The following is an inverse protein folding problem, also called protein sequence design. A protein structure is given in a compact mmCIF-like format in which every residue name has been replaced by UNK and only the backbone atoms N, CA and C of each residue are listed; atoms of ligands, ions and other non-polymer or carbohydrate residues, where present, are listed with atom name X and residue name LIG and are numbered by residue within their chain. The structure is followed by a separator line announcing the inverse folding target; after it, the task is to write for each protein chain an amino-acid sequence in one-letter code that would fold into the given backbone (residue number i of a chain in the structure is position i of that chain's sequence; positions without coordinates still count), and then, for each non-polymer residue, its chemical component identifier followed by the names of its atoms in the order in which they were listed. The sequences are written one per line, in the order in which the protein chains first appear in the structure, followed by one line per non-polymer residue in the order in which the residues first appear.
data_IF_503133114110
#
_entry.id   IF_503133114110
#
_cell.length_a   1.000
_cell.length_b   1.000
_cell.length_c   1.000
_cell.angle_alpha   90.00
_cell.angle_beta   90.00
_cell.angle_gamma   90.00
#
_symmetry.space_group_name_H-M   'P 1'
#
loop_
_entity.id
_entity.type
_entity.pdbx_description
1 polymer ?
#
# COMPACT_ATOMS: atom_id res chain seq x y z
N UNK A 1 -15.70 -45.77 24.12
CA UNK A 1 -14.31 -45.10 23.20
C UNK A 1 -13.60 -45.30 24.89
N UNK A 2 -12.58 -45.12 24.92
CA UNK A 2 -11.61 -44.89 25.88
C UNK A 2 -11.12 -43.51 25.52
N UNK A 3 -10.72 -42.54 26.80
CA UNK A 3 -9.97 -41.23 26.63
C UNK A 3 -9.15 -41.15 25.86
N UNK A 4 -8.13 -41.71 25.70
CA UNK A 4 -6.90 -41.82 25.05
C UNK A 4 -7.14 -41.74 23.36
N UNK A 5 -8.02 -42.64 22.86
CA UNK A 5 -8.36 -42.99 21.86
C UNK A 5 -9.26 -41.67 20.92
N UNK A 6 -9.99 -41.21 22.23
CA UNK A 6 -10.85 -39.53 21.77
C UNK A 6 -10.05 -38.49 21.67
N UNK A 7 -8.86 -38.46 22.33
CA UNK A 7 -7.77 -37.63 22.36
C UNK A 7 -7.03 -37.63 20.69
N UNK A 8 -6.61 -38.96 20.76
CA UNK A 8 -5.90 -38.89 19.32
C UNK A 8 -6.67 -39.02 18.29
N UNK A 9 -8.06 -39.15 17.96
CA UNK A 9 -8.98 -38.84 16.93
C UNK A 9 -9.02 -37.60 16.76
N UNK A 10 -8.87 -36.67 18.15
CA UNK A 10 -9.33 -35.33 17.87
C UNK A 10 -7.78 -34.64 17.37
N UNK A 11 -7.06 -35.06 18.42
CA UNK A 11 -5.27 -34.52 17.41
C UNK A 11 -5.15 -34.53 16.03
N UNK A 12 -5.71 -36.09 15.68
CA UNK A 12 -5.82 -36.36 14.66
C UNK A 12 -6.06 -35.29 13.03
N UNK A 13 -8.09 -34.88 13.82
CA UNK A 13 -8.61 -34.23 12.81
C UNK A 13 -8.17 -32.78 12.95
N UNK A 14 -7.71 -32.39 14.12
CA UNK A 14 -6.99 -31.21 14.14
C UNK A 14 -5.74 -31.09 13.09
N UNK A 15 -4.90 -31.78 13.55
CA UNK A 15 -3.82 -31.93 12.39
C UNK A 15 -4.21 -31.76 10.95
N UNK A 16 -5.23 -32.39 10.50
CA UNK A 16 -6.16 -33.04 9.14
C UNK A 16 -6.38 -30.86 8.76
N UNK A 17 -7.01 -30.77 9.71
CA UNK A 17 -7.94 -29.27 10.07
C UNK A 17 -6.77 -27.99 9.31
N UNK A 18 -5.72 -28.34 9.86
CA UNK A 18 -4.34 -27.29 9.95
C UNK A 18 -3.80 -28.02 8.42
N UNK A 19 -3.50 -29.19 8.19
CA UNK A 19 -3.24 -29.11 6.95
C UNK A 19 -4.12 -28.81 5.73
N UNK A 20 -5.49 -29.01 5.81
CA UNK A 20 -6.04 -28.93 4.73
C UNK A 20 -6.57 -27.50 4.60
N UNK A 21 -6.07 -26.58 5.66
CA UNK A 21 -6.57 -25.13 5.67
C UNK A 21 -5.17 -24.12 4.72
N UNK A 22 -4.01 -25.02 5.11
CA UNK A 22 -2.75 -24.36 4.55
C UNK A 22 -2.68 -24.52 3.13
N UNK A 23 -3.16 -26.02 2.71
CA UNK A 23 -3.87 -25.81 1.00
C UNK A 23 -4.52 -25.17 0.62
N UNK A 24 -5.59 -24.76 1.14
CA UNK A 24 -6.69 -24.42 0.83
C UNK A 24 -5.77 -22.71 0.56
N UNK A 25 -5.24 -21.96 1.38
CA UNK A 25 -4.55 -21.06 1.46
C UNK A 25 -3.60 -20.21 0.18
N UNK A 26 -2.84 -21.75 0.22
CA UNK A 26 -1.45 -21.78 -0.99
C UNK A 26 -2.33 -21.36 -2.57
N UNK A 27 -3.95 -22.65 -2.27
CA UNK A 27 -4.56 -22.24 -3.46
C UNK A 27 -4.91 -20.76 -4.11
N UNK A 28 -6.04 -20.43 -2.58
CA UNK A 28 -6.17 -19.29 -3.14
C UNK A 28 -5.34 -17.93 -3.19
N UNK A 29 -3.51 -17.88 -2.83
CA UNK A 29 -3.04 -17.24 -2.79
C UNK A 29 -2.60 -16.95 -4.65
N UNK A 30 -2.68 -18.08 -5.51
CA UNK A 30 -2.71 -18.95 -6.53
C UNK A 30 -3.56 -17.88 -7.34
N UNK A 31 -4.49 -18.26 -7.04
CA UNK A 31 -6.11 -17.85 -7.57
C UNK A 31 -6.11 -16.41 -7.55
N UNK A 32 -5.54 -15.17 -6.35
CA UNK A 32 -5.84 -13.94 -6.16
C UNK A 32 -4.40 -13.33 -7.16
N UNK A 33 -3.13 -14.25 -6.77
CA UNK A 33 -2.19 -13.04 -7.62
C UNK A 33 -2.58 -13.57 -8.88
N UNK A 34 -3.37 -14.64 -9.63
CA UNK A 34 -3.58 -14.65 -11.21
C UNK A 34 -4.62 -13.39 -11.81
N UNK A 35 -5.31 -13.02 -10.20
CA UNK A 35 -6.49 -12.30 -10.70
C UNK A 35 -5.91 -10.95 -10.79
N UNK A 36 -4.71 -10.65 -9.89
CA UNK A 36 -4.07 -9.43 -10.14
C UNK A 36 -3.60 -9.41 -11.55
N UNK A 37 -2.99 -10.36 -11.45
CA UNK A 37 -2.03 -10.57 -13.24
C UNK A 37 -2.81 -10.41 -14.64
N UNK A 38 -4.63 -10.27 -14.41
CA UNK A 38 -5.33 -10.36 -15.12
C UNK A 38 -5.67 -9.22 -14.98
N UNK A 39 -5.65 -7.78 -14.33
CA UNK A 39 -6.26 -7.22 -14.19
C UNK A 39 -7.49 -7.13 -13.94
N UNK A 40 -8.29 -8.46 -13.19
CA UNK A 40 -9.73 -9.02 -12.73
C UNK A 40 -9.63 -8.17 -11.44
N UNK A 41 -9.86 -6.84 -10.74
CA UNK A 41 -9.95 -6.46 -9.68
C UNK A 41 -11.32 -6.48 -8.81
N UNK A 42 -12.16 -6.43 -9.47
CA UNK A 42 -13.05 -6.84 -9.12
C UNK A 42 -13.67 -8.05 -8.31
N UNK A 43 -13.26 -8.93 -9.56
CA UNK A 43 -13.08 -10.97 -8.96
C UNK A 43 -12.23 -11.23 -8.04
N UNK A 44 -11.21 -10.81 -7.66
CA UNK A 44 -10.38 -10.34 -6.68
C UNK A 44 -10.96 -10.17 -5.43
N UNK A 45 -11.41 -9.15 -5.16
CA UNK A 45 -12.29 -8.59 -4.14
C UNK A 45 -13.77 -9.38 -4.07
N UNK A 46 -14.45 -9.95 -5.03
CA UNK A 46 -15.31 -10.86 -4.41
C UNK A 46 -14.87 -11.68 -4.13
N UNK A 47 -13.79 -12.73 -4.42
CA UNK A 47 -12.99 -13.92 -3.96
C UNK A 47 -12.23 -13.90 -2.28
N UNK A 48 -11.87 -12.25 -2.31
CA UNK A 48 -11.61 -12.11 -0.82
C UNK A 48 -12.72 -12.09 0.42
N UNK A 49 -14.21 -11.79 -0.46
CA UNK A 49 -15.06 -12.21 0.56
C UNK A 49 -15.88 -13.77 0.46
N UNK A 50 -15.01 -14.93 0.37
CA UNK A 50 -15.90 -16.08 0.05
C UNK A 50 -15.55 -16.66 1.36
N UNK A 51 -16.59 -17.68 1.94
CA UNK A 51 -16.66 -17.77 2.94
C UNK A 51 -14.95 -18.82 3.74
N UNK A 52 -14.37 -19.45 2.93
CA UNK A 52 -13.77 -20.26 2.83
C UNK A 52 -12.12 -19.11 3.03
N UNK A 53 -12.33 -18.25 2.43
CA UNK A 53 -11.59 -16.85 2.32
C UNK A 53 -11.05 -16.28 3.24
N UNK A 54 -12.23 -16.28 3.94
CA UNK A 54 -12.60 -15.58 5.19
C UNK A 54 -12.41 -16.46 6.42
N UNK A 55 -12.25 -17.50 6.41
CA UNK A 55 -11.63 -18.73 7.64
C UNK A 55 -10.06 -19.07 7.01
N UNK A 56 -10.08 -19.48 6.28
CA UNK A 56 -8.53 -19.09 5.57
C UNK A 56 -6.96 -18.39 5.80
N UNK A 57 -7.83 -17.00 5.92
CA UNK A 57 -6.96 -15.47 5.74
C UNK A 57 -7.12 -14.78 7.05
N UNK A 58 -5.89 -14.40 8.13
CA UNK A 58 -6.91 -13.43 8.99
C UNK A 58 -6.99 -12.21 8.51
N UNK A 59 -8.52 -11.63 9.17
CA UNK A 59 -8.81 -10.29 9.40
C UNK A 59 -8.00 -9.65 8.74
N UNK A 60 -6.69 -9.46 9.27
CA UNK A 60 -6.22 -7.90 8.87
C UNK A 60 -5.55 -8.10 7.50
N UNK A 61 -4.87 -9.20 7.43
CA UNK A 61 -4.07 -9.69 6.14
C UNK A 61 -5.36 -9.54 4.86
N UNK A 62 -6.70 -9.70 4.98
CA UNK A 62 -7.40 -9.95 3.96
C UNK A 62 -8.33 -8.36 3.68
N UNK A 63 -8.61 -7.61 5.01
CA UNK A 63 -8.62 -6.36 4.90
C UNK A 63 -7.71 -5.38 4.28
N UNK A 64 -6.43 -6.00 4.61
CA UNK A 64 -5.37 -5.07 3.43
C UNK A 64 -5.36 -5.59 2.49
N UNK A 65 -5.60 -6.84 1.68
CA UNK A 65 -5.91 -7.02 0.60
C UNK A 65 -6.60 -6.40 -0.13
N UNK A 66 -8.08 -6.09 0.79
CA UNK A 66 -8.80 -5.68 0.22
C UNK A 66 -8.71 -3.97 0.17
N UNK A 67 -7.88 -3.24 0.56
CA UNK A 67 -7.20 -2.16 0.78
C UNK A 67 -6.68 -1.78 -0.19
N UNK A 68 -5.91 -2.43 -0.85
CA UNK A 68 -4.91 -2.58 -2.34
C UNK A 68 -6.09 -2.69 -3.38
N UNK A 69 -7.10 -3.64 -3.52
CA UNK A 69 -8.01 -3.97 -4.32
C UNK A 69 -8.75 -2.94 -4.58
N UNK A 70 -9.14 -1.79 -3.80
CA UNK A 70 -9.81 -0.87 -3.80
C UNK A 70 -9.06 0.51 -4.01
N UNK A 71 -7.99 0.20 -3.65
CA UNK A 71 -6.80 1.20 -4.72
C UNK A 71 -6.49 1.09 -6.22
N UNK A 72 -6.42 0.17 -6.47
CA UNK A 72 -6.53 -0.49 -7.70
C UNK A 72 -7.84 0.02 -8.57
N UNK A 73 -8.97 0.23 -8.08
CA UNK A 73 -9.92 0.48 -8.43
C UNK A 73 -10.34 2.11 -8.49
N UNK A 74 -9.64 2.73 -7.83
CA UNK A 74 -9.83 4.18 -7.27
C UNK A 74 -11.12 3.92 -6.52
N UNK A 75 -11.87 2.87 -6.22
CA UNK A 75 -12.49 3.09 -5.30
C UNK A 75 -12.52 3.62 -4.08
N UNK A 76 -12.52 5.09 -3.87
CA UNK A 76 -11.88 5.77 -2.64
C UNK A 76 -13.03 5.49 -1.52
N UNK A 77 -14.28 5.20 -1.66
CA UNK A 77 -15.05 5.30 -0.42
C UNK A 77 -15.10 3.81 0.35
N UNK A 78 -14.65 2.77 -0.51
CA UNK A 78 -14.44 1.22 0.11
C UNK A 78 -13.42 1.56 0.76
N UNK A 79 -12.06 2.15 -0.13
CA UNK A 79 -10.74 2.22 0.30
C UNK A 79 -10.81 3.17 1.68
N UNK A 80 -11.45 4.04 2.02
CA UNK A 80 -11.44 4.82 3.10
C UNK A 80 -12.29 3.89 4.45
N UNK A 81 -12.93 2.89 4.16
CA UNK A 81 -13.67 2.18 5.31
C UNK A 81 -12.70 1.64 5.45
N UNK A 82 -12.19 0.79 4.61
CA UNK A 82 -10.86 -0.40 4.88
C UNK A 82 -9.72 0.11 5.82
N UNK A 83 -9.22 1.28 5.23
CA UNK A 83 -8.10 1.73 6.08
C UNK A 83 -8.57 2.49 7.53
N UNK A 84 -9.64 2.94 7.39
CA UNK A 84 -9.81 3.56 8.83
C UNK A 84 -10.06 2.04 10.24
N UNK A 85 -10.77 0.96 9.41
CA UNK A 85 -10.86 -0.64 9.82
C UNK A 85 -9.33 -0.60 10.11
N UNK A 86 -8.57 -0.84 9.24
CA UNK A 86 -7.67 -1.41 9.78
C UNK A 86 -6.52 -0.85 10.50
N UNK A 87 -6.32 1.00 10.57
CA UNK A 87 -5.57 1.54 11.26
C UNK A 87 -6.41 1.49 12.86
N UNK A 88 -7.36 1.34 13.23
CA UNK A 88 -8.46 1.06 14.33
C UNK A 88 -8.21 -0.34 15.20
N UNK A 89 -7.46 -1.45 14.24
CA UNK A 89 -7.14 -2.77 14.73
C UNK A 89 -6.16 -3.08 15.41
N UNK A 90 -6.06 -4.07 16.62
CA UNK A 90 -4.97 -3.88 17.24
C UNK A 90 -4.08 -4.97 16.38
N UNK A 91 -2.84 -4.83 15.97
CA UNK A 91 -2.01 -4.91 15.05
C UNK A 91 -0.30 -5.10 15.77
N UNK A 92 0.41 -5.92 15.10
CA UNK A 92 2.49 -5.86 15.29
C UNK A 92 2.73 -4.54 15.13
N UNK A 93 3.65 -4.47 15.54
CA UNK A 93 4.61 -3.45 14.75
C UNK A 93 5.07 -2.84 13.53
N UNK A 94 4.93 -4.27 12.63
CA UNK A 94 4.96 -4.34 11.26
C UNK A 94 4.00 -4.25 10.89
N UNK A 95 2.80 -4.95 10.88
CA UNK A 95 1.54 -4.39 10.54
C UNK A 95 1.31 -3.26 10.64
N UNK A 96 1.94 -2.89 12.19
CA UNK A 96 1.30 -1.20 11.71
C UNK A 96 2.11 0.21 11.12
N UNK A 97 3.74 -0.31 11.20
CA UNK A 97 3.89 0.49 9.97
C UNK A 97 3.63 0.21 8.67
N UNK A 98 3.24 -0.71 7.96
CA UNK A 98 2.83 -1.20 6.79
C UNK A 98 1.36 -0.55 6.45
N UNK A 99 0.47 -0.41 7.23
CA UNK A 99 -0.70 0.07 7.32
C UNK A 99 -0.27 1.56 7.58
N UNK A 100 0.55 1.91 8.41
CA UNK A 100 0.73 3.69 8.29
C UNK A 100 1.17 4.04 7.00
N UNK A 101 2.32 3.83 6.73
CA UNK A 101 3.06 4.06 4.95
C UNK A 101 2.25 4.07 3.98
N UNK A 102 1.37 3.20 3.79
CA UNK A 102 0.37 2.85 2.72
C UNK A 102 -1.02 3.85 2.65
N UNK A 103 -1.55 4.04 4.15
CA UNK A 103 -2.12 4.76 3.97
C UNK A 103 -1.81 5.95 4.42
N UNK A 104 -0.76 7.10 4.46
CA UNK A 104 -0.19 8.23 4.53
C UNK A 104 -0.28 8.27 3.43
N UNK A 105 0.21 8.05 2.01
CA UNK A 105 0.37 8.21 1.22
C UNK A 105 -0.60 8.08 0.24
N UNK A 106 -1.49 6.84 0.68
CA UNK A 106 -2.87 7.44 -0.36
C UNK A 106 -3.69 8.74 0.17
N UNK A 107 -3.72 8.74 1.53
CA UNK A 107 -4.13 10.50 2.09
C UNK A 107 -3.30 11.55 1.36
N UNK A 108 -2.05 11.34 1.12
CA UNK A 108 -1.21 12.50 0.53
C UNK A 108 -2.28 12.78 -1.24
N UNK A 109 -1.92 11.35 -1.96
CA UNK A 109 -2.92 11.40 -3.16
C UNK A 109 -3.91 11.94 -3.19
N UNK A 110 -5.19 11.73 -2.21
CA UNK A 110 -6.23 12.34 -1.77
C UNK A 110 -6.43 13.75 -1.33
N UNK A 111 -5.17 14.38 -0.94
CA UNK A 111 -5.15 15.83 -0.39
C UNK A 111 -5.71 15.88 0.91
N UNK A 112 -6.50 14.33 1.56
CA UNK A 112 -6.65 14.40 2.83
C UNK A 112 -5.62 14.77 4.25
N UNK A 113 -5.69 16.08 4.13
CA UNK A 113 -5.04 16.84 5.18
C UNK A 113 -4.74 16.15 6.74
N UNK A 114 -5.75 16.40 7.01
CA UNK A 114 -5.99 15.69 8.74
C UNK A 114 -5.74 14.27 8.48
N UNK A 115 -5.86 13.52 7.50
CA UNK A 115 -5.46 11.94 7.70
C UNK A 115 -4.07 11.95 7.42
N UNK A 116 -3.56 12.59 6.60
CA UNK A 116 -2.27 12.57 6.64
C UNK A 116 -1.50 13.29 7.94
N UNK A 117 -2.00 14.26 8.36
CA UNK A 117 -1.10 14.80 9.32
C UNK A 117 -1.21 14.02 10.50
N UNK A 118 -2.63 13.18 11.08
CA UNK A 118 -2.64 12.05 12.14
C UNK A 118 -1.75 10.95 11.81
N UNK A 119 -0.90 10.76 10.63
CA UNK A 119 -0.50 9.71 10.89
C UNK A 119 1.14 9.90 10.11
N UNK A 120 1.24 11.32 9.89
CA UNK A 120 2.92 12.36 9.79
C UNK A 120 3.21 12.06 11.61
N UNK A 121 2.59 12.34 12.32
CA UNK A 121 2.41 12.57 13.80
C UNK A 121 3.22 11.11 14.33
N UNK A 122 2.28 9.98 13.78
CA UNK A 122 2.86 8.74 14.01
C UNK A 122 4.25 8.21 13.74
N UNK A 123 4.43 8.72 12.05
CA UNK A 123 5.72 8.27 11.35
C UNK A 123 6.67 9.15 12.44
N UNK A 124 6.79 10.12 12.33
CA UNK A 124 7.76 11.38 13.38
C UNK A 124 7.96 10.16 14.55
N UNK A 125 7.58 9.81 15.15
CA UNK A 125 7.75 8.66 16.76
C UNK A 125 8.77 7.51 16.10
N UNK A 126 8.49 7.26 14.66
CA UNK A 126 9.40 5.98 14.34
C UNK A 126 11.06 6.13 14.83
N UNK A 127 12.10 5.07 14.89
CA UNK A 127 13.38 5.14 14.63
C UNK A 127 13.59 4.61 13.52
N UNK A 128 13.67 5.86 12.24
CA UNK A 128 13.94 5.86 10.86
C UNK A 128 13.84 6.91 10.59
N UNK A 129 15.36 7.58 10.86
CA UNK A 129 15.12 9.13 10.00
C UNK A 129 14.52 9.26 8.81
N UNK A 130 14.97 8.50 8.23
CA UNK A 130 14.84 8.47 6.62
C UNK A 130 13.32 8.44 6.39
N UNK A 131 12.69 7.82 6.90
CA UNK A 131 10.89 7.60 6.63
C UNK A 131 10.66 8.65 7.14
N UNK A 132 10.87 9.29 8.40
CA UNK A 132 10.93 10.69 9.24
C UNK A 132 11.05 11.73 7.88
N UNK A 133 12.12 12.17 7.48
CA UNK A 133 12.64 13.08 6.54
C UNK A 133 11.57 12.73 5.65
N UNK A 134 11.52 11.85 4.89
CA UNK A 134 10.63 11.89 3.79
C UNK A 134 9.45 11.77 3.76
N UNK A 135 8.33 11.45 4.25
CA UNK A 135 7.24 11.57 4.87
C UNK A 135 6.75 13.48 5.06
N UNK A 136 7.87 13.68 6.04
CA UNK A 136 7.60 15.39 6.36
C UNK A 136 7.94 15.47 4.59
N UNK A 137 8.83 15.81 3.83
CA UNK A 137 8.83 16.24 2.18
C UNK A 137 7.53 15.71 1.71
N UNK A 138 7.04 14.78 1.57
CA UNK A 138 5.99 14.37 1.12
C UNK A 138 4.53 15.26 1.36
N UNK A 139 4.85 15.25 2.84
CA UNK A 139 3.70 16.30 3.31
C UNK A 139 3.95 17.86 2.88
N UNK A 140 4.62 17.87 3.10
CA UNK A 140 4.84 19.50 2.74
C UNK A 140 5.01 19.99 1.02
N UNK A 141 4.97 19.22 0.14
CA UNK A 141 4.82 19.23 -1.33
C UNK A 141 3.14 18.83 -1.28
N UNK A 142 2.39 17.66 -1.02
CA UNK A 142 1.12 17.18 -1.44
C UNK A 142 0.41 18.20 -0.42
N UNK A 143 0.30 18.29 0.80
CA UNK A 143 -0.53 19.30 1.66
C UNK A 143 -0.50 20.31 1.71
N UNK A 144 1.32 20.89 2.11
CA UNK A 144 1.41 22.35 2.12
C UNK A 144 1.90 23.22 1.11
N UNK A 145 1.57 22.51 0.07
CA UNK A 145 1.53 23.32 -1.21
C UNK A 145 3.44 23.95 -1.23
N UNK A 146 4.43 23.27 -0.50
CA UNK A 146 5.53 23.43 -0.02
C UNK A 146 6.32 23.17 -1.95
N UNK A 147 7.41 24.07 -2.27
CA UNK A 147 8.10 23.94 -3.68
C UNK A 147 9.69 24.31 -2.87
N UNK A 148 9.94 23.81 -1.82
CA UNK A 148 11.86 24.22 -1.21
C UNK A 148 12.51 23.15 -1.99
N UNK A 149 12.13 21.98 -2.93
CA UNK A 149 12.94 20.80 -2.72
C UNK A 149 13.35 20.68 -4.32
N UNK A 150 12.87 21.87 -4.67
CA UNK A 150 13.04 21.94 -6.32
C UNK A 150 14.58 21.38 -6.97
N UNK A 151 15.57 22.62 -6.13
CA UNK A 151 16.93 22.52 -6.70
C UNK A 151 17.97 21.16 -6.59
N UNK A 152 17.27 20.92 -4.91
CA UNK A 152 17.86 19.44 -4.34
C UNK A 152 17.94 18.51 -5.10
N UNK A 153 16.11 18.46 -5.41
CA UNK A 153 15.64 17.02 -6.88
C UNK A 153 16.29 16.98 -8.13
N UNK A 154 16.29 18.27 -8.51
CA UNK A 154 16.68 19.19 -9.92
C UNK A 154 18.46 18.29 -10.30
N UNK A 155 18.92 18.97 -8.56
CA UNK A 155 20.39 18.49 -8.77
C UNK A 155 20.86 16.59 -8.55
N UNK A 156 19.37 16.15 -7.94
CA UNK A 156 20.01 14.50 -7.92
C UNK A 156 18.84 13.84 -9.67
N UNK A 157 18.60 14.18 -10.40
CA UNK A 157 18.15 13.75 -11.41
C UNK A 157 19.16 13.06 -12.36
N UNK A 158 20.51 13.65 -12.75
CA UNK A 158 20.79 12.75 -13.52
C UNK A 158 21.69 11.34 -12.69
N UNK A 159 21.29 11.59 -11.51
CA UNK A 159 22.18 10.40 -10.85
C UNK A 159 20.70 8.97 -10.75
N UNK A 160 19.85 9.23 -11.66
CA UNK A 160 18.77 8.43 -11.30
C UNK A 160 18.28 8.03 -12.48
N UNK A 161 17.53 6.92 -13.08
CA UNK A 161 16.99 6.08 -14.08
C UNK A 161 15.95 5.47 -14.16
N UNK A 162 14.99 4.85 -14.64
CA UNK A 162 13.84 4.19 -14.80
C UNK A 162 12.93 4.98 -13.99
N UNK A 163 12.30 3.91 -12.81
CA UNK A 163 11.04 4.23 -12.12
C UNK A 163 11.40 5.06 -11.30
N UNK A 164 12.71 5.60 -10.60
CA UNK A 164 13.11 5.95 -9.91
C UNK A 164 13.23 7.62 -9.61
N UNK A 165 13.80 7.45 -11.50
CA UNK A 165 13.84 9.13 -12.07
C UNK A 165 12.10 9.40 -12.28
N UNK A 166 11.58 8.69 -12.89
CA UNK A 166 9.95 9.08 -13.34
C UNK A 166 9.38 9.50 -11.74
N UNK A 167 9.70 9.12 -10.32
CA UNK A 167 9.03 9.15 -9.54
C UNK A 167 9.13 10.42 -9.20
N UNK A 168 10.71 10.74 -9.16
CA UNK A 168 11.33 12.28 -8.41
C UNK A 168 10.99 13.37 -9.73
N UNK A 169 10.82 12.85 -11.03
CA UNK A 169 9.96 13.83 -12.13
C UNK A 169 8.40 14.40 -11.49
N UNK A 170 8.20 12.94 -10.93
CA UNK A 170 6.39 13.71 -10.29
C UNK A 170 6.19 14.50 -9.40
N UNK A 171 7.74 14.27 -8.29
CA UNK A 171 7.33 15.16 -6.82
C UNK A 171 7.73 16.75 -7.57
N UNK A 172 8.99 16.77 -8.74
CA UNK A 172 8.94 17.79 -9.20
C UNK A 172 7.92 18.90 -10.03
N UNK A 173 7.33 17.89 -10.44
CA UNK A 173 5.66 18.24 -11.50
C UNK A 173 5.03 18.96 -10.43
N UNK A 174 4.72 18.68 -9.41
CA UNK A 174 3.69 19.10 -8.30
C UNK A 174 4.23 20.00 -7.51
N UNK A 175 5.88 20.40 -7.18
CA UNK A 175 6.18 21.37 -7.13
C UNK A 175 6.41 22.25 -7.39
N UNK A 176 6.92 22.19 -8.91
CA UNK A 176 6.41 23.43 -9.82
C UNK A 176 4.75 23.79 -10.30
N UNK A 177 3.96 23.11 -10.21
CA UNK A 177 2.68 23.07 -10.22
C UNK A 177 2.56 24.81 -8.60
N UNK A 178 2.97 24.14 -7.56
CA UNK A 178 2.73 24.79 -6.46
C UNK A 178 3.03 26.07 -6.52
N UNK A 179 4.36 26.09 -7.02
CA UNK A 179 5.39 27.40 -7.71
C UNK A 179 4.48 28.22 -8.43
N UNK A 180 3.54 27.81 -9.50
CA UNK A 180 2.86 28.64 -10.63
C UNK A 180 3.31 28.33 -11.58
N UNK A 181 4.08 27.82 -11.90
CA UNK A 181 4.87 27.01 -13.62
C UNK A 181 4.23 26.30 -13.98
N UNK A 182 3.12 25.89 -14.59
CA UNK A 182 2.01 25.06 -15.13
C UNK A 182 2.65 24.26 -16.48
N UNK A 183 3.69 25.48 -16.86
CA UNK A 183 4.68 24.84 -18.21
C UNK A 183 6.05 23.50 -17.84
N UNK A 184 6.58 24.22 -16.75
CA UNK A 184 7.41 23.56 -16.16
C UNK A 184 7.09 22.08 -15.72
N UNK A 185 5.85 21.99 -14.86
CA UNK A 185 5.18 20.92 -14.24
C UNK A 185 4.47 20.10 -15.19
N UNK A 186 4.30 20.59 -16.45
CA UNK A 186 3.62 19.92 -17.38
C UNK A 186 5.12 19.00 -18.46
N UNK A 187 5.51 19.66 -18.29
CA UNK A 187 7.45 18.89 -18.75
C UNK A 187 7.66 17.90 -18.15
N UNK A 188 7.69 18.45 -16.65
CA UNK A 188 8.19 16.57 -15.85
C UNK A 188 7.09 15.61 -15.51
N UNK A 189 5.76 16.21 -16.13
CA UNK A 189 5.13 14.77 -15.92
C UNK A 189 4.86 14.53 -17.08
N UNK A 190 5.11 14.71 -18.14
CA UNK A 190 5.46 14.48 -19.40
C UNK A 190 6.60 13.29 -19.48
N UNK A 191 7.97 13.68 -18.58
CA UNK A 191 8.99 13.09 -18.53
C UNK A 191 8.58 11.86 -17.51
N UNK A 192 7.76 11.99 -17.05
CA UNK A 192 8.09 11.42 -15.23
C UNK A 192 7.09 10.12 -16.56
N UNK A 193 5.98 10.67 -17.19
CA UNK A 193 5.16 9.11 -17.83
C UNK A 193 5.79 8.09 -18.54
N UNK A 194 6.95 8.38 -19.26
CA UNK A 194 7.95 8.14 -20.33
C UNK A 194 8.89 7.36 -19.17
N UNK A 195 9.28 7.92 -18.50
CA UNK A 195 11.01 6.99 -17.26
C UNK A 195 10.05 5.94 -16.40
N UNK A 196 8.32 6.14 -16.08
CA UNK A 196 7.77 5.51 -15.30
C UNK A 196 6.85 3.48 -16.11
N UNK A 197 7.10 4.68 -17.72
CA UNK A 197 7.03 3.26 -18.95
C UNK A 197 7.85 2.64 -19.23
N UNK A 198 9.21 2.77 -19.20
CA UNK A 198 10.06 1.73 -19.86
C UNK A 198 10.16 0.97 -18.33
N UNK A 199 10.54 -0.69 -19.37
CA UNK A 199 11.22 -1.23 -18.11
C UNK A 199 12.57 -1.13 -17.31
N UNK A 200 12.02 -1.85 -16.37
CA UNK A 200 13.75 -1.53 -15.21
C UNK A 200 14.48 -1.89 -15.73
N UNK A 201 15.50 -1.62 -16.51
CA UNK A 201 16.78 -2.20 -17.27
C UNK A 201 17.04 -2.85 -15.54
N UNK A 202 17.21 -4.28 -15.64
CA UNK A 202 18.16 -4.95 -14.61
C UNK A 202 19.64 -5.22 -14.88
#
# INVERSE_FOLDING_TARGET
MDLWTVGVTILIAATAFLVLTEVAKRLYVGQLSQLLEQGSVHEYLATLDKPIVKLIFPLWNRLFMQFNGYLALDDYTHADRVAARLLGMRQSAAQRREIVGKAFNYYLERGNARGAEDLLHEIEGWDDAEAVENARMMFDIYIRHGWSYIDEMEARLPGLSGVDRGLLELLLAVQYENKGDAATSERYLKSSGRHMAMPTEG
#
